data_IF_165949100396
#
_entry.id   IF_165949100396
#
_cell.length_a   1.000
_cell.length_b   1.000
_cell.length_c   1.000
_cell.angle_alpha   90.00
_cell.angle_beta   90.00
_cell.angle_gamma   90.00
#
_symmetry.space_group_name_H-M   'P 1'
#
loop_
_entity.id
_entity.type
_entity.pdbx_description
1 polymer ?
#
# COMPACT_ATOMS: atom_id res chain seq x y z
N UNK A 1 -3.78 -13.07 -2.20
CA UNK A 1 -3.94 -12.51 -3.44
C UNK A 1 -3.33 -13.38 -4.22
N UNK A 2 -4.10 -13.77 -5.76
CA UNK A 2 -4.33 -14.09 -6.70
C UNK A 2 -3.13 -13.17 -7.85
N UNK A 3 -2.73 -13.87 -8.47
CA UNK A 3 -1.43 -13.46 -9.55
C UNK A 3 -2.35 -12.62 -10.39
N UNK A 4 -3.62 -12.74 -10.54
CA UNK A 4 -4.70 -11.61 -10.97
C UNK A 4 -4.66 -10.56 -10.40
N UNK A 5 -4.77 -10.30 -9.30
CA UNK A 5 -4.78 -9.20 -7.98
C UNK A 5 -3.91 -8.11 -8.51
N UNK A 6 -2.53 -9.24 -8.29
CA UNK A 6 -1.38 -8.60 -8.91
C UNK A 6 -0.76 -8.22 -10.35
N UNK A 7 -1.67 -8.27 -11.09
CA UNK A 7 -1.60 -7.30 -12.41
C UNK A 7 -2.22 -5.55 -12.62
N UNK A 8 -2.92 -5.26 -11.54
CA UNK A 8 -4.07 -4.04 -11.50
C UNK A 8 -3.47 -3.64 -9.77
N UNK A 9 -2.03 -2.37 -9.49
CA UNK A 9 -1.59 -2.73 -8.37
C UNK A 9 -2.55 -1.48 -7.77
N UNK A 10 -3.56 -0.96 -8.37
CA UNK A 10 -4.79 -0.35 -7.96
C UNK A 10 -5.19 -0.97 -6.97
N UNK A 11 -6.02 -2.26 -7.94
CA UNK A 11 -6.72 -3.50 -6.97
C UNK A 11 -6.34 -4.05 -5.64
N UNK A 12 -4.72 -4.08 -5.94
CA UNK A 12 -3.96 -4.32 -4.73
C UNK A 12 -4.00 -3.61 -3.56
N UNK A 13 -4.32 -2.41 -3.89
CA UNK A 13 -4.70 -1.07 -3.11
C UNK A 13 -6.10 -1.15 -2.62
N UNK A 14 -6.67 -1.70 -3.21
CA UNK A 14 -8.06 -1.08 -2.98
C UNK A 14 -8.35 -2.35 -1.68
N UNK A 15 -7.88 -3.60 -1.76
CA UNK A 15 -7.93 -4.14 -0.58
C UNK A 15 -8.15 -3.25 0.81
N UNK A 16 -7.32 -2.30 0.78
CA UNK A 16 -6.81 -1.36 2.26
C UNK A 16 -8.03 -0.71 2.13
N UNK A 17 -9.62 -0.77 1.55
CA UNK A 17 -10.73 0.07 1.80
C UNK A 17 -11.49 -0.94 2.22
N UNK A 18 -11.34 -2.24 2.04
CA UNK A 18 -11.84 -3.45 2.75
C UNK A 18 -11.81 -3.53 4.57
N UNK A 19 -10.06 -3.07 4.48
CA UNK A 19 -9.92 -2.95 6.67
C UNK A 19 -10.95 -1.92 6.75
N UNK A 20 -11.77 -0.99 6.33
CA UNK A 20 -12.72 0.42 6.14
C UNK A 20 -13.32 0.37 7.18
N UNK A 21 -12.74 -0.35 8.67
CA UNK A 21 -13.73 -0.07 10.19
C UNK A 21 -13.23 1.23 10.85
N UNK A 22 -12.11 1.87 9.96
CA UNK A 22 -12.31 2.88 11.03
C UNK A 22 -10.76 4.31 10.13
N UNK A 23 -11.02 4.75 8.99
CA UNK A 23 -10.27 5.37 8.06
C UNK A 23 -10.92 6.48 7.76
N UNK A 24 -10.56 7.57 8.58
CA UNK A 24 -11.20 8.95 8.54
C UNK A 24 -10.85 9.35 6.96
N UNK A 25 -10.03 8.88 6.50
CA UNK A 25 -9.61 9.61 5.06
C UNK A 25 -8.93 8.29 4.54
N UNK A 26 -9.73 7.84 2.94
CA UNK A 26 -8.77 7.12 1.90
C UNK A 26 -9.20 7.98 0.24
N UNK A 27 -8.14 8.62 0.27
CA UNK A 27 -7.67 8.78 -1.21
C UNK A 27 -6.82 8.32 -2.21
N UNK A 28 -7.93 8.11 -3.40
CA UNK A 28 -6.57 6.98 -4.07
C UNK A 28 -6.71 7.86 -5.78
N UNK A 29 -5.79 8.66 -5.90
CA UNK A 29 -5.56 9.37 -7.42
C UNK A 29 -4.88 9.00 -7.78
N UNK A 30 -5.32 9.10 -9.05
CA UNK A 30 -4.67 7.96 -10.57
C UNK A 30 -4.48 9.63 -11.88
N UNK A 31 -3.31 9.68 -12.12
CA UNK A 31 -3.17 10.37 -12.63
C UNK A 31 -1.92 9.65 -14.48
N UNK A 32 -2.23 9.60 -15.02
CA UNK A 32 -1.58 8.63 -15.98
C UNK A 32 -0.86 7.22 -15.69
N UNK A 33 0.40 7.48 -15.65
CA UNK A 33 1.01 6.28 -14.74
C UNK A 33 1.70 6.59 -13.55
N UNK A 34 0.94 7.59 -12.72
CA UNK A 34 1.28 7.89 -11.37
C UNK A 34 -0.43 8.12 -10.08
N UNK A 35 0.17 7.04 -9.35
CA UNK A 35 -0.72 6.30 -8.51
C UNK A 35 -0.30 7.26 -7.03
N UNK A 36 -1.20 8.23 -6.51
CA UNK A 36 -1.08 8.58 -5.29
C UNK A 36 -2.09 7.98 -4.30
N UNK A 37 -1.89 7.81 -2.75
CA UNK A 37 -2.62 7.40 -1.83
C UNK A 37 -2.24 8.44 -0.78
N UNK A 38 -3.27 8.74 0.17
CA UNK A 38 -3.18 9.56 0.53
C UNK A 38 -4.78 8.48 2.04
N UNK A 39 -4.12 8.29 3.13
CA UNK A 39 -4.73 7.51 4.17
C UNK A 39 -4.39 7.67 5.49
N UNK A 40 -5.80 8.24 5.92
CA UNK A 40 -5.38 8.21 7.61
C UNK A 40 -6.47 7.57 8.26
N UNK A 41 -6.24 6.59 9.36
CA UNK A 41 -6.83 5.49 9.88
C UNK A 41 -6.58 5.83 11.41
N UNK A 42 -7.58 5.59 12.35
CA UNK A 42 -7.73 5.41 13.84
C UNK A 42 -7.94 7.14 14.83
N UNK A 43 -7.65 6.87 15.82
CA UNK A 43 -7.76 8.36 16.64
C UNK A 43 -6.33 8.73 17.12
N UNK A 44 -5.95 9.53 16.68
CA UNK A 44 -4.56 10.45 16.83
C UNK A 44 -4.65 10.44 18.67
N UNK A 45 -5.53 10.28 19.73
CA UNK A 45 -5.40 10.16 21.13
C UNK A 45 -5.22 8.77 21.75
N UNK A 46 -5.46 7.37 20.43
CA UNK A 46 -5.47 6.60 21.41
C UNK A 46 -4.27 5.48 19.73
N UNK A 47 -4.93 5.16 19.33
CA UNK A 47 -4.03 5.19 17.51
C UNK A 47 -4.53 5.22 16.03
N UNK A 48 -3.04 6.07 15.54
CA UNK A 48 -3.43 6.45 14.05
C UNK A 48 -2.08 6.31 13.07
N UNK A 49 -2.60 5.82 12.17
CA UNK A 49 -2.29 5.68 11.16
C UNK A 49 -1.91 6.88 10.08
N UNK A 50 -1.07 6.90 9.86
CA UNK A 50 -1.36 8.17 8.31
C UNK A 50 -0.20 7.89 6.98
N UNK A 51 -0.46 8.02 5.87
CA UNK A 51 0.19 6.99 5.40
C UNK A 51 0.16 8.05 3.75
N UNK A 52 1.39 8.58 3.36
CA UNK A 52 0.98 8.79 1.81
C UNK A 52 2.48 8.59 0.73
N UNK A 53 1.57 7.72 -0.30
CA UNK A 53 1.99 6.96 -1.20
C UNK A 53 1.70 7.94 -2.16
N UNK A 54 3.44 7.69 -3.10
CA UNK A 54 3.34 8.04 -4.50
C UNK A 54 4.12 7.20 -5.47
N UNK A 55 3.35 6.29 -5.96
CA UNK A 55 3.54 5.60 -6.83
C UNK A 55 3.87 5.84 -8.32
N UNK A 56 5.17 5.31 -9.19
CA UNK A 56 5.00 5.97 -10.82
C UNK A 56 5.60 4.52 -11.28
N UNK A 57 4.37 4.06 -11.99
CA UNK A 57 4.74 2.68 -12.78
C UNK A 57 5.40 3.09 -14.24
N UNK A 58 6.58 2.16 -14.18
CA UNK A 58 7.39 2.01 -15.45
C UNK A 58 6.96 1.43 -16.52
N UNK A 59 6.27 0.52 -15.85
CA UNK A 59 5.94 -0.79 -16.79
C UNK A 59 4.03 -1.44 -15.69
N UNK A 60 4.24 -2.56 -16.53
CA UNK A 60 3.19 -3.59 -15.96
C UNK A 60 3.87 -4.31 -14.72
N UNK A 61 5.12 -4.29 -14.40
CA UNK A 61 6.01 -4.97 -13.72
C UNK A 61 6.82 -4.47 -13.27
N UNK A 62 6.82 -3.00 -13.18
CA UNK A 62 7.70 -2.12 -12.43
C UNK A 62 7.49 -1.07 -12.12
N UNK A 63 7.15 -0.58 -10.98
CA UNK A 63 7.06 0.72 -10.39
C UNK A 63 8.15 1.40 -9.47
N UNK A 64 8.40 2.90 -9.44
CA UNK A 64 9.21 3.05 -8.29
C UNK A 64 8.14 4.28 -7.62
N UNK A 65 8.60 4.54 -6.66
CA UNK A 65 7.94 5.42 -5.46
C UNK A 65 8.62 6.07 -4.30
N UNK A 66 7.48 6.72 -3.37
CA UNK A 66 8.04 7.34 -2.17
C UNK A 66 6.69 6.87 -0.92
N UNK A 67 7.01 6.17 -0.02
CA UNK A 67 6.04 6.12 1.09
C UNK A 67 6.54 6.68 2.33
N UNK A 68 5.57 7.72 2.46
CA UNK A 68 5.66 8.24 4.00
C UNK A 68 4.44 7.82 5.20
N UNK A 69 4.93 7.21 5.71
CA UNK A 69 4.31 6.51 7.01
C UNK A 69 4.16 7.27 8.34
N UNK A 70 3.16 7.60 9.19
CA UNK A 70 3.20 8.53 10.52
C UNK A 70 2.45 7.27 11.40
N UNK A 71 2.70 6.56 12.39
CA UNK A 71 2.01 6.18 13.41
C UNK A 71 2.40 6.58 14.48
N UNK A 72 1.08 6.21 14.97
CA UNK A 72 0.93 7.28 16.35
C UNK A 72 0.06 6.15 17.34
N UNK A 73 0.81 5.71 18.24
CA UNK A 73 0.43 4.20 19.45
C UNK A 73 0.68 4.64 20.96
N UNK A 74 -0.25 5.04 21.44
CA UNK A 74 0.06 5.16 23.10
C UNK A 74 0.78 6.49 23.15
N UNK A 75 0.11 7.37 21.86
CA UNK A 75 1.35 8.59 22.28
C UNK A 75 2.51 8.24 21.75
N UNK A 76 2.69 7.49 21.32
CA UNK A 76 4.19 7.70 20.71
C UNK A 76 4.25 7.40 19.66
N UNK A 77 4.75 8.88 18.77
CA UNK A 77 4.76 8.78 17.28
C UNK A 77 6.45 8.63 16.86
N UNK A 78 5.82 7.07 15.67
CA UNK A 78 6.90 6.84 14.95
C UNK A 78 6.70 7.50 13.66
N UNK A 79 7.69 7.69 12.34
CA UNK A 79 7.43 8.05 11.21
C UNK A 79 8.74 7.18 10.24
N UNK A 80 8.10 7.01 9.26
CA UNK A 80 9.16 6.14 8.25
C UNK A 80 9.15 7.24 6.80
N UNK A 81 9.98 7.42 5.92
CA UNK A 81 9.84 7.80 4.45
C UNK A 81 10.95 6.90 3.75
N UNK A 82 10.13 6.01 2.82
CA UNK A 82 11.31 5.22 1.83
C UNK A 82 10.60 5.07 0.93
N UNK A 83 12.20 5.20 0.19
CA UNK A 83 12.03 4.84 -1.66
C UNK A 83 11.55 3.50 -1.73
N UNK A 84 10.72 3.11 -2.54
CA UNK A 84 10.40 1.80 -3.44
C UNK A 84 10.67 2.12 -4.48
N UNK A 85 11.73 1.00 -5.14
CA UNK A 85 11.82 0.49 -6.53
C UNK A 85 11.42 -1.05 -6.50
N UNK A 86 10.54 -1.55 -7.51
CA UNK A 86 9.57 -2.96 -6.91
C UNK A 86 9.53 -3.34 -8.87
N UNK A 87 10.53 -4.68 -8.71
CA UNK A 87 10.45 -5.29 -10.26
C UNK A 87 9.90 -6.33 -10.12
N UNK A 88 8.81 -6.95 -10.89
CA UNK A 88 8.11 -8.08 -10.95
C UNK A 88 9.35 -9.02 -11.45
N UNK A 89 9.78 -10.13 -10.65
CA UNK A 89 10.78 -10.85 -11.49
C UNK A 89 10.54 -12.60 -11.90
N UNK A 90 9.42 -12.68 -11.33
CA UNK A 90 8.54 -13.98 -11.92
C UNK A 90 7.25 -14.39 -10.86
N UNK A 91 6.76 -15.34 -11.38
CA UNK A 91 5.49 -16.14 -10.22
C UNK A 91 6.84 -16.89 -9.31
N UNK A 92 6.26 -16.38 -7.87
CA UNK A 92 6.90 -17.58 -6.91
C UNK A 92 6.16 -19.17 -7.37
N UNK A 93 7.01 -19.78 -7.69
CA UNK A 93 6.86 -21.46 -7.74
C UNK A 93 6.40 -21.68 -6.59
N UNK A 94 4.95 -22.65 -6.38
CA UNK A 94 4.02 -22.47 -4.98
C UNK A 94 4.95 -23.53 -4.34
N UNK A 95 5.32 -22.91 -2.71
CA UNK A 95 5.84 -23.69 -1.86
C UNK A 95 5.31 -24.60 -1.62
N UNK A 96 6.60 -25.86 -1.98
CA UNK A 96 6.28 -27.26 -1.52
C UNK A 96 5.84 -27.18 -0.16
N UNK A 97 4.31 -27.48 -0.27
CA UNK A 97 3.77 -28.23 1.54
C UNK A 97 2.18 -27.68 1.82
N UNK A 98 1.41 -27.21 0.47
CA UNK A 98 -0.13 -27.18 0.61
C UNK A 98 -0.60 -28.19 -0.25
N UNK A 99 -1.06 -29.72 0.74
CA UNK A 99 -1.93 -30.84 0.63
C UNK A 99 -3.48 -29.85 0.41
N UNK A 100 -4.22 -30.18 -0.61
CA UNK A 100 -5.48 -30.50 -0.63
C UNK A 100 -6.17 -30.62 0.52
#
# INVERSE_FOLDING_TARGET
MTPEEAKDPVKSLSVMKDTGGQCKKLEVKEKGNVVTIDMQCGDPKQMSIDIVAAYTFLNAKHYTGTLKSTVILAGKKTSANKTVDSKWIGACKDAPGKKK
#
